data_IF_937526142152
#
_entry.id   IF_937526142152
#
_cell.length_a   1.000
_cell.length_b   1.000
_cell.length_c   1.000
_cell.angle_alpha   90.00
_cell.angle_beta   90.00
_cell.angle_gamma   90.00
#
_symmetry.space_group_name_H-M   'P 1'
#
loop_
_entity.id
_entity.type
_entity.pdbx_description
1 polymer ?
#
# COMPACT_ATOMS: atom_id res chain seq x y z
N UNK A 1 9.98 -19.40 72.23
CA UNK A 1 10.81 -18.27 72.23
C UNK A 1 10.09 -17.62 71.00
N UNK A 2 8.74 -17.25 70.88
CA UNK A 2 8.52 -15.21 70.97
C UNK A 2 9.38 -14.98 69.88
N UNK A 3 9.01 -13.63 69.46
CA UNK A 3 7.92 -13.32 68.83
C UNK A 3 7.20 -12.58 67.82
N UNK A 4 6.08 -12.82 67.11
CA UNK A 4 5.82 -11.85 66.28
C UNK A 4 5.03 -10.49 66.65
N UNK A 5 5.50 -9.57 65.86
CA UNK A 5 4.56 -8.08 66.07
C UNK A 5 3.94 -7.94 64.58
N UNK A 6 2.74 -8.20 64.44
CA UNK A 6 1.67 -7.44 64.54
C UNK A 6 1.94 -5.61 64.01
N UNK A 7 1.14 -4.59 64.03
CA UNK A 7 -0.17 -4.50 63.15
C UNK A 7 -0.70 -4.27 62.17
N UNK A 8 -2.12 -4.34 61.86
CA UNK A 8 -3.28 -3.75 60.82
C UNK A 8 -3.71 -2.65 61.03
N UNK A 9 -4.55 -2.08 60.12
CA UNK A 9 -5.30 -1.25 60.24
C UNK A 9 -5.07 -0.02 60.42
N UNK A 10 -5.42 1.12 59.08
CA UNK A 10 -7.05 1.21 59.56
C UNK A 10 -7.75 2.47 57.88
N UNK A 11 -8.68 2.34 58.09
CA UNK A 11 -9.71 2.53 56.64
C UNK A 11 -9.90 3.78 56.20
N UNK A 12 -9.85 4.76 55.41
CA UNK A 12 -10.86 5.38 54.99
C UNK A 12 -11.56 5.22 53.10
N UNK A 13 -12.63 5.40 53.12
CA UNK A 13 -13.66 4.68 51.52
C UNK A 13 -13.41 6.44 51.53
N UNK A 14 -13.82 6.53 50.19
CA UNK A 14 -15.05 7.13 49.84
C UNK A 14 -14.70 6.81 48.30
N UNK A 15 -16.16 6.46 47.55
CA UNK A 15 -16.70 6.63 45.95
C UNK A 15 -16.02 6.61 44.78
N UNK A 16 -15.88 4.84 44.32
CA UNK A 16 -16.25 4.60 43.43
C UNK A 16 -17.52 5.06 42.53
N UNK A 17 -17.96 5.55 42.39
CA UNK A 17 -19.28 6.33 41.78
C UNK A 17 -19.26 5.41 40.29
N UNK A 18 -19.79 4.40 40.26
CA UNK A 18 -20.37 2.79 39.36
C UNK A 18 -21.05 4.13 38.32
N UNK A 19 -20.43 5.31 37.19
CA UNK A 19 -21.10 5.15 35.91
C UNK A 19 -21.05 4.18 35.13
N UNK A 20 -22.43 3.55 35.23
CA UNK A 20 -23.62 2.81 34.58
C UNK A 20 -23.64 3.97 33.34
N UNK A 21 -22.66 4.11 32.54
CA UNK A 21 -23.23 4.61 30.90
C UNK A 21 -23.85 3.67 30.67
N UNK A 22 -24.84 3.57 30.67
CA UNK A 22 -26.17 2.79 29.72
C UNK A 22 -26.18 3.87 28.59
N UNK A 23 -25.00 3.38 27.65
CA UNK A 23 -25.44 3.78 26.32
C UNK A 23 -26.73 3.13 25.94
N UNK A 24 -27.83 3.53 25.86
CA UNK A 24 -28.73 2.67 24.80
C UNK A 24 -28.43 3.98 23.72
N UNK A 25 -27.39 2.93 23.03
CA UNK A 25 -27.74 3.03 21.51
C UNK A 25 -28.78 2.90 20.91
N UNK A 26 -29.61 4.43 20.22
CA UNK A 26 -30.22 5.01 19.73
C UNK A 26 -30.12 3.84 18.32
N UNK A 27 -30.51 2.47 18.16
CA UNK A 27 -31.34 1.86 16.87
C UNK A 27 -31.51 2.85 16.02
N UNK A 28 -30.78 3.70 15.83
CA UNK A 28 -30.80 4.09 14.35
C UNK A 28 -31.01 2.82 12.79
N UNK A 29 -32.20 2.07 12.92
CA UNK A 29 -32.22 2.07 11.43
C UNK A 29 -32.06 2.23 10.67
N UNK A 30 -31.17 2.94 9.60
CA UNK A 30 -29.99 3.58 8.73
C UNK A 30 -30.27 2.31 8.31
N UNK A 31 -31.61 1.95 7.47
CA UNK A 31 -31.26 1.17 5.64
C UNK A 31 -30.37 1.92 4.96
N UNK A 32 -29.27 1.24 5.21
CA UNK A 32 -28.64 0.82 4.07
C UNK A 32 -29.14 1.26 2.68
N UNK A 33 -29.68 1.82 2.29
CA UNK A 33 -29.95 2.12 0.34
C UNK A 33 -28.72 1.34 -0.65
N UNK A 34 -28.42 -0.63 -0.37
CA UNK A 34 -28.30 -0.99 -1.37
C UNK A 34 -28.11 -0.31 -2.56
N UNK A 35 -27.21 0.34 -3.45
CA UNK A 35 -26.75 0.49 -4.56
C UNK A 35 -27.51 -0.12 -5.59
N UNK A 36 -28.47 0.65 -6.41
CA UNK A 36 -29.05 0.06 -7.14
C UNK A 36 -28.41 -0.20 -8.44
N UNK A 37 -28.76 -1.57 -9.26
CA UNK A 37 -28.19 -2.18 -10.46
C UNK A 37 -27.83 -0.93 -11.50
N UNK A 38 -26.56 -0.96 -12.23
CA UNK A 38 -26.57 0.20 -13.12
C UNK A 38 -26.75 -0.17 -14.28
N UNK A 39 -28.03 0.54 -14.92
CA UNK A 39 -28.61 0.29 -16.41
C UNK A 39 -27.27 0.37 -17.66
N UNK A 40 -26.46 0.67 -17.69
CA UNK A 40 -25.29 1.13 -18.51
C UNK A 40 -24.47 0.06 -18.61
N UNK A 41 -24.28 -0.88 -17.56
CA UNK A 41 -23.53 -2.04 -17.20
C UNK A 41 -24.19 -2.68 -17.69
N UNK A 42 -25.58 -3.35 -17.57
CA UNK A 42 -26.63 -4.72 -18.16
C UNK A 42 -26.25 -4.23 -19.48
N UNK A 43 -26.91 -3.21 -20.05
CA UNK A 43 -26.85 -2.71 -21.61
C UNK A 43 -25.59 -3.47 -22.15
N UNK A 44 -24.19 -2.67 -21.42
CA UNK A 44 -23.38 -3.27 -21.83
C UNK A 44 -22.72 -4.98 -21.90
N UNK A 45 -23.33 -5.44 -21.12
CA UNK A 45 -23.30 -6.86 -21.04
C UNK A 45 -24.01 -7.66 -22.42
N UNK A 46 -25.26 -6.84 -22.37
CA UNK A 46 -26.25 -6.99 -23.37
C UNK A 46 -25.81 -6.87 -24.53
N UNK A 47 -25.28 -6.13 -24.64
CA UNK A 47 -24.86 -5.43 -26.27
C UNK A 47 -24.16 -6.33 -26.93
N UNK A 48 -23.06 -7.35 -26.48
CA UNK A 48 -22.38 -8.37 -27.52
C UNK A 48 -22.15 -9.29 -27.28
N UNK A 49 -22.66 -10.05 -28.22
CA UNK A 49 -22.72 -11.55 -28.20
C UNK A 49 -21.49 -12.31 -27.16
N UNK A 50 -20.25 -11.62 -26.96
CA UNK A 50 -19.18 -12.07 -26.12
C UNK A 50 -19.66 -12.07 -24.64
N UNK A 51 -20.73 -11.34 -24.31
CA UNK A 51 -20.95 -11.64 -22.76
C UNK A 51 -22.86 -12.22 -22.59
N UNK A 52 -22.96 -13.13 -23.86
CA UNK A 52 -24.11 -13.69 -23.40
C UNK A 52 -24.27 -14.77 -22.54
N UNK A 53 -24.90 -14.85 -21.69
CA UNK A 53 -24.70 -15.66 -20.41
C UNK A 53 -23.73 -15.18 -18.91
N UNK A 54 -23.10 -13.95 -18.95
CA UNK A 54 -22.42 -13.75 -18.45
C UNK A 54 -22.90 -13.31 -16.92
N UNK A 55 -23.80 -12.33 -17.11
CA UNK A 55 -24.78 -12.06 -16.40
C UNK A 55 -25.39 -12.67 -15.33
N UNK A 56 -25.54 -13.82 -15.74
CA UNK A 56 -26.13 -14.88 -14.60
C UNK A 56 -25.41 -15.40 -13.71
N UNK A 57 -23.46 -15.57 -13.95
CA UNK A 57 -22.41 -16.33 -13.48
C UNK A 57 -21.93 -14.70 -12.64
N UNK A 58 -22.68 -13.54 -13.04
CA UNK A 58 -21.96 -12.34 -11.89
C UNK A 58 -22.94 -12.74 -10.69
N UNK A 59 -22.05 -11.95 -9.25
CA UNK A 59 -22.92 -11.63 -8.44
C UNK A 59 -23.47 -9.98 -8.74
N UNK A 60 -24.48 -10.04 -7.70
CA UNK A 60 -25.09 -8.74 -8.04
C UNK A 60 -24.12 -7.10 -7.71
N UNK A 61 -23.07 -7.26 -6.45
CA UNK A 61 -22.58 -6.43 -6.11
C UNK A 61 -21.73 -5.82 -7.27
N UNK A 62 -21.18 -6.70 -8.53
CA UNK A 62 -20.34 -7.00 -9.69
C UNK A 62 -21.07 -6.08 -10.76
N UNK A 63 -22.39 -5.79 -10.49
CA UNK A 63 -23.00 -5.17 -11.81
C UNK A 63 -23.74 -3.72 -11.19
N UNK A 64 -23.13 -3.28 -10.07
CA UNK A 64 -23.28 -2.16 -9.55
C UNK A 64 -22.01 -1.31 -9.41
N UNK A 65 -22.22 0.30 -9.15
CA UNK A 65 -21.20 0.98 -9.36
C UNK A 65 -20.68 1.15 -8.26
N UNK A 66 -19.46 1.69 -7.99
CA UNK A 66 -18.93 2.63 -6.70
C UNK A 66 -18.25 3.64 -6.86
N UNK A 67 -17.76 4.30 -6.13
CA UNK A 67 -16.86 5.29 -6.01
C UNK A 67 -15.33 4.79 -6.04
N UNK A 68 -15.05 3.73 -5.16
CA UNK A 68 -14.27 2.80 -4.83
C UNK A 68 -14.35 1.90 -4.76
N UNK A 69 -14.56 0.91 -5.59
CA UNK A 69 -14.74 -0.27 -5.29
C UNK A 69 -13.06 -1.40 -4.76
N UNK A 70 -13.29 -2.14 -3.68
CA UNK A 70 -12.26 -2.84 -3.45
C UNK A 70 -11.57 -3.57 -4.04
N UNK A 71 -12.39 -4.63 -4.93
CA UNK A 71 -11.53 -5.50 -6.09
C UNK A 71 -12.14 -4.98 -7.85
N UNK A 72 -11.38 -5.48 -8.91
CA UNK A 72 -11.72 -5.67 -9.74
C UNK A 72 -11.51 -6.55 -10.61
N UNK A 73 -12.83 -7.37 -11.50
CA UNK A 73 -12.63 -8.15 -11.98
C UNK A 73 -12.35 -8.57 -13.28
N UNK A 74 -11.88 -8.65 -14.22
CA UNK A 74 -11.71 -8.93 -15.69
C UNK A 74 -13.01 -10.58 -15.89
N UNK A 75 -13.50 -9.83 -17.37
CA UNK A 75 -14.53 -10.27 -17.75
C UNK A 75 -14.48 -10.76 -18.99
N UNK A 76 -13.60 -9.94 -19.65
CA UNK A 76 -13.48 -10.05 -21.50
C UNK A 76 -12.49 -10.82 -21.90
N UNK A 77 -12.60 -11.97 -22.80
CA UNK A 77 -12.06 -13.03 -23.31
C UNK A 77 -10.57 -12.55 -23.58
N UNK A 78 -10.89 -11.51 -24.99
CA UNK A 78 -9.96 -11.01 -25.55
C UNK A 78 -8.81 -10.30 -25.04
N UNK A 79 -9.27 -9.68 -23.95
CA UNK A 79 -8.31 -8.92 -23.55
C UNK A 79 -7.66 -9.68 -22.18
N UNK A 80 -8.63 -10.76 -21.57
CA UNK A 80 -7.49 -11.60 -20.78
C UNK A 80 -6.64 -12.30 -21.77
N UNK A 81 -6.52 -12.35 -23.42
CA UNK A 81 -5.73 -12.93 -23.95
C UNK A 81 -4.50 -11.74 -24.40
N UNK A 82 -5.12 -10.51 -24.67
CA UNK A 82 -3.91 -9.53 -24.52
C UNK A 82 -3.55 -9.61 -23.65
N UNK A 83 -3.61 -9.74 -22.46
CA UNK A 83 -2.88 -9.43 -20.33
C UNK A 83 -1.64 -10.81 -20.68
N UNK A 84 -2.48 -11.69 -21.03
CA UNK A 84 -1.60 -13.23 -21.25
C UNK A 84 -0.40 -12.93 -22.00
N UNK A 85 -0.66 -13.01 -23.11
CA UNK A 85 0.27 -12.83 -23.94
C UNK A 85 1.49 -11.64 -24.08
N UNK A 86 0.56 -10.41 -22.97
CA UNK A 86 1.98 -9.63 -22.89
C UNK A 86 3.04 -10.20 -21.44
N UNK A 87 2.44 -10.34 -20.68
CA UNK A 87 3.16 -10.98 -19.45
C UNK A 87 3.84 -12.71 -19.90
N UNK A 88 3.45 -13.62 -20.19
CA UNK A 88 3.69 -14.73 -20.66
C UNK A 88 5.20 -14.47 -20.41
N UNK A 89 5.90 -13.80 -21.27
CA UNK A 89 7.27 -13.37 -21.22
C UNK A 89 8.43 -13.24 -20.01
N UNK A 90 7.59 -12.93 -19.36
CA UNK A 90 7.88 -12.54 -17.71
C UNK A 90 8.18 -13.45 -16.50
N UNK A 91 7.51 -14.86 -17.30
CA UNK A 91 7.41 -15.67 -15.76
C UNK A 91 8.60 -16.62 -16.42
N UNK A 92 9.20 -17.05 -15.37
CA UNK A 92 10.37 -17.50 -15.16
C UNK A 92 10.25 -18.81 -14.46
N UNK A 93 10.90 -20.09 -15.13
CA UNK A 93 10.49 -21.53 -14.43
C UNK A 93 11.16 -20.98 -12.88
N UNK A 94 10.47 -21.82 -12.13
CA UNK A 94 10.34 -21.81 -11.04
C UNK A 94 10.42 -20.84 -9.94
N UNK A 95 9.56 -19.62 -10.46
CA UNK A 95 9.49 -18.87 -9.75
C UNK A 95 7.79 -18.78 -9.38
N UNK A 96 7.51 -18.73 -8.27
CA UNK A 96 5.79 -18.76 -7.83
C UNK A 96 4.89 -17.97 -8.66
N UNK A 97 3.67 -18.33 -9.48
CA UNK A 97 2.81 -17.46 -10.12
C UNK A 97 1.86 -17.63 -8.79
N UNK A 98 1.07 -16.27 -8.90
CA UNK A 98 -0.05 -15.54 -7.70
C UNK A 98 -1.12 -15.35 -9.11
N UNK A 99 -2.02 -15.46 -9.26
CA UNK A 99 -3.18 -14.76 -9.70
C UNK A 99 -4.32 -14.28 -8.62
N UNK A 100 -4.51 -12.83 -8.19
CA UNK A 100 -5.46 -12.22 -7.31
C UNK A 100 -7.12 -11.82 -7.79
N UNK A 101 -7.28 -12.21 -7.34
CA UNK A 101 -9.17 -12.27 -7.56
C UNK A 101 -9.41 -12.44 -8.69
N UNK A 102 -9.19 -13.62 -9.28
CA UNK A 102 -9.22 -14.20 -10.37
C UNK A 102 -10.93 -14.25 -11.12
N UNK A 103 -11.60 -14.09 -10.59
CA UNK A 103 -13.60 -14.24 -10.50
C UNK A 103 -13.53 -14.99 -11.57
N UNK A 104 -14.13 -15.04 -12.90
CA UNK A 104 -14.58 -16.61 -13.33
C UNK A 104 -13.48 -17.60 -14.35
N UNK A 105 -12.37 -16.73 -13.87
CA UNK A 105 -10.82 -17.69 -14.36
C UNK A 105 -10.44 -17.45 -16.00
N UNK A 106 -10.91 -16.22 -16.15
CA UNK A 106 -10.66 -15.82 -17.67
C UNK A 106 -9.74 -15.78 -17.75
N UNK A 107 -8.61 -14.43 -16.79
CA UNK A 107 -7.25 -14.51 -17.30
C UNK A 107 -6.44 -16.04 -16.50
N UNK A 108 -7.08 -16.47 -15.93
CA UNK A 108 -6.09 -17.63 -15.39
C UNK A 108 -6.20 -19.22 -16.32
N UNK A 109 -7.43 -18.81 -17.15
CA UNK A 109 -7.50 -19.89 -18.21
C UNK A 109 -6.22 -19.17 -19.49
N UNK A 110 -6.42 -18.30 -19.99
CA UNK A 110 -5.45 -17.98 -20.69
C UNK A 110 -4.06 -18.33 -20.47
N UNK A 111 -3.46 -17.35 -18.89
CA UNK A 111 -2.37 -17.62 -18.66
C UNK A 111 -2.21 -19.05 -18.50
N UNK A 112 -3.06 -20.75 -18.15
CA UNK A 112 -2.70 -21.92 -18.34
C UNK A 112 -2.22 -22.29 -19.64
N UNK A 113 -3.08 -21.88 -20.80
CA UNK A 113 -2.78 -22.31 -22.14
C UNK A 113 -1.30 -21.84 -22.40
N UNK A 114 -0.51 -20.68 -22.09
CA UNK A 114 0.60 -19.80 -22.37
C UNK A 114 1.89 -20.78 -21.73
N UNK A 115 1.26 -21.18 -20.58
CA UNK A 115 2.56 -21.52 -19.46
C UNK A 115 2.83 -22.49 -19.20
N UNK A 116 3.57 -23.54 -18.31
CA UNK A 116 3.59 -24.94 -17.65
C UNK A 116 3.82 -24.74 -16.01
N UNK A 117 3.83 -23.78 -15.88
CA UNK A 117 3.66 -23.87 -13.94
C UNK A 117 2.85 -24.35 -13.34
N UNK A 118 2.44 -24.15 -12.11
CA UNK A 118 2.04 -23.94 -11.38
C UNK A 118 1.24 -22.86 -10.95
N UNK A 119 -0.14 -22.46 -10.97
CA UNK A 119 -0.71 -20.89 -10.43
C UNK A 119 -1.24 -21.04 -8.98
N UNK A 120 -1.23 -19.82 -8.11
CA UNK A 120 -1.92 -20.38 -7.18
C UNK A 120 -2.90 -18.54 -7.38
N UNK A 121 -3.91 -19.36 -6.85
CA UNK A 121 -5.69 -18.59 -7.06
C UNK A 121 -5.64 -17.97 -5.98
N UNK A 122 -5.90 -16.78 -5.30
CA UNK A 122 -6.47 -16.05 -4.18
C UNK A 122 -7.66 -15.18 -4.48
N UNK A 123 -8.66 -15.91 -3.77
CA UNK A 123 -10.26 -15.21 -3.95
C UNK A 123 -10.85 -15.17 -3.06
N UNK A 124 -11.29 -13.79 -2.74
CA UNK A 124 -12.18 -13.28 -1.89
C UNK A 124 -13.61 -13.51 -1.63
N UNK A 125 -14.08 -13.74 -2.94
CA UNK A 125 -15.60 -14.07 -3.17
C UNK A 125 -15.63 -15.70 -3.21
N UNK A 126 -16.16 -16.29 -2.50
CA UNK A 126 -16.77 -17.69 -2.49
C UNK A 126 -17.92 -17.81 -3.82
N UNK A 127 -18.64 -16.96 -4.27
CA UNK A 127 -19.48 -17.15 -5.41
C UNK A 127 -18.87 -17.70 -6.86
N UNK A 128 -17.49 -17.54 -7.07
CA UNK A 128 -16.69 -18.05 -8.13
C UNK A 128 -16.02 -19.24 -7.61
N UNK A 129 -15.88 -19.15 -6.61
CA UNK A 129 -15.39 -21.10 -6.49
C UNK A 129 -15.52 -22.32 -7.21
N UNK A 130 -17.37 -22.31 -7.88
CA UNK A 130 -17.39 -23.61 -8.75
C UNK A 130 -16.55 -23.49 -10.04
N UNK A 131 -16.41 -21.82 -10.47
CA UNK A 131 -15.99 -21.47 -11.69
C UNK A 131 -14.52 -22.12 -11.66
N UNK A 132 -13.77 -22.48 -10.51
CA UNK A 132 -12.50 -21.92 -10.39
C UNK A 132 -12.37 -23.75 -9.89
N UNK A 133 -13.00 -24.64 -9.32
CA UNK A 133 -13.00 -26.11 -9.38
C UNK A 133 -13.16 -26.46 -10.61
N UNK A 134 -13.87 -26.27 -11.49
CA UNK A 134 -14.29 -26.34 -12.81
C UNK A 134 -12.63 -26.48 -13.53
N UNK A 135 -11.68 -25.55 -13.44
CA UNK A 135 -10.67 -24.86 -14.18
C UNK A 135 -9.35 -25.19 -13.17
N UNK A 136 -9.71 -26.40 -12.21
CA UNK A 136 -8.63 -27.01 -11.44
C UNK A 136 -8.64 -28.50 -11.79
N UNK A 137 -9.85 -29.01 -12.31
CA UNK A 137 -10.41 -30.28 -12.87
C UNK A 137 -10.12 -29.86 -14.39
N UNK A 138 -10.22 -29.02 -15.14
CA UNK A 138 -9.33 -29.36 -16.27
C UNK A 138 -8.10 -29.07 -16.32
N UNK A 139 -7.23 -28.71 -15.31
CA UNK A 139 -5.75 -28.71 -15.58
C UNK A 139 -5.18 -28.82 -14.43
N UNK A 140 -5.09 -30.65 -14.15
CA UNK A 140 -5.17 -31.08 -12.43
C UNK A 140 -3.71 -30.85 -12.21
N UNK A 141 -3.41 -30.52 -10.96
CA UNK A 141 -1.87 -30.30 -10.44
C UNK A 141 -1.41 -28.87 -11.29
N UNK A 142 -2.15 -28.41 -11.33
CA UNK A 142 -1.68 -27.03 -12.49
C UNK A 142 -2.00 -25.45 -11.20
N UNK A 143 -3.34 -26.00 -10.60
CA UNK A 143 -4.17 -24.99 -9.69
C UNK A 143 -3.96 -25.10 -8.39
N UNK A 144 -3.51 -24.06 -7.46
CA UNK A 144 -3.86 -24.10 -6.16
C UNK A 144 -4.76 -23.07 -5.67
N UNK A 145 -6.23 -23.41 -5.56
CA UNK A 145 -6.99 -22.19 -4.93
C UNK A 145 -7.07 -22.61 -3.29
N UNK A 146 -7.11 -20.71 -3.22
CA UNK A 146 -7.81 -20.30 -1.49
C UNK A 146 -8.56 -19.02 -1.83
N UNK A 147 -9.76 -19.21 -1.28
CA UNK A 147 -10.69 -18.49 -0.44
C UNK A 147 -9.95 -17.84 0.78
N UNK A 148 -9.40 -16.55 -0.07
CA UNK A 148 -8.67 -15.57 0.95
C UNK A 148 -8.60 -14.04 0.26
N UNK A 149 -8.33 -12.72 1.18
CA UNK A 149 -8.16 -11.52 0.70
C UNK A 149 -6.66 -11.75 0.50
N UNK A 150 -6.05 -11.70 -0.14
CA UNK A 150 -4.41 -11.51 -0.86
C UNK A 150 -3.86 -10.44 -0.40
N UNK A 151 -5.05 -9.17 -1.10
CA UNK A 151 -4.13 -7.77 -0.66
C UNK A 151 -4.99 -7.39 1.00
N UNK A 152 -5.37 -7.88 1.50
CA UNK A 152 -5.56 -8.28 2.97
C UNK A 152 -4.50 -8.13 4.25
N UNK A 153 -3.79 -9.44 3.31
CA UNK A 153 -2.44 -9.87 4.00
C UNK A 153 -1.71 -8.94 5.09
N UNK A 154 -1.91 -8.07 4.84
CA UNK A 154 -0.66 -7.05 5.93
C UNK A 154 -1.76 -6.83 7.55
N UNK A 155 -3.33 -6.83 7.03
CA UNK A 155 -3.66 -6.98 8.31
C UNK A 155 -3.48 -8.35 9.30
N UNK A 156 -3.20 -9.06 8.69
CA UNK A 156 -2.67 -10.89 9.37
C UNK A 156 -1.12 -10.58 10.14
N UNK A 157 -0.55 -9.60 8.82
CA UNK A 157 0.72 -9.65 9.34
C UNK A 157 1.08 -8.72 10.54
N UNK A 158 0.61 -7.75 10.44
CA UNK A 158 0.41 -6.69 11.87
C UNK A 158 -0.44 -7.18 13.15
N UNK A 159 -1.74 -8.32 12.90
CA UNK A 159 -1.83 -8.84 14.22
C UNK A 159 -1.07 -10.12 14.60
N UNK A 160 -0.07 -10.58 13.91
CA UNK A 160 0.87 -11.80 14.09
C UNK A 160 1.88 -10.92 14.98
N UNK A 161 2.15 -9.60 14.67
CA UNK A 161 2.96 -9.24 15.46
C UNK A 161 2.45 -8.85 16.71
N UNK A 162 1.63 -8.76 17.11
CA UNK A 162 0.83 -8.11 18.52
C UNK A 162 0.52 -9.46 19.56
N UNK A 163 0.33 -10.50 18.45
CA UNK A 163 0.13 -11.82 19.31
C UNK A 163 1.02 -13.21 18.98
N UNK A 164 2.02 -12.96 18.50
CA UNK A 164 3.06 -13.73 17.84
C UNK A 164 2.42 -14.81 17.18
N UNK A 165 1.07 -14.86 15.94
CA UNK A 165 0.43 -15.29 15.10
C UNK A 165 1.72 -16.26 14.16
N UNK A 166 0.26 -16.67 13.66
CA UNK A 166 1.08 -17.49 11.99
C UNK A 166 0.01 -17.45 11.07
N UNK A 167 -0.87 -16.48 10.93
CA UNK A 167 -2.00 -16.28 10.15
C UNK A 167 -1.46 -16.05 8.71
N UNK A 168 -0.36 -15.55 8.67
CA UNK A 168 0.55 -15.42 7.35
C UNK A 168 0.99 -16.37 6.47
N UNK A 169 1.63 -17.16 7.53
CA UNK A 169 1.98 -18.76 7.10
C UNK A 169 1.09 -19.73 6.68
N UNK A 170 -0.02 -19.64 7.57
CA UNK A 170 -1.51 -20.35 7.18
C UNK A 170 -1.93 -20.18 6.06
N UNK A 171 -2.22 -18.82 5.85
CA UNK A 171 -2.28 -17.97 4.14
C UNK A 171 -2.21 -18.76 2.86
N UNK A 172 -0.36 -18.14 2.93
CA UNK A 172 0.69 -18.54 1.92
C UNK A 172 0.80 -20.49 2.09
N UNK A 173 0.73 -20.83 3.01
CA UNK A 173 0.79 -22.14 2.97
C UNK A 173 2.49 -22.46 2.25
N UNK A 174 1.85 -23.60 0.76
CA UNK A 174 3.35 -23.58 0.15
C UNK A 174 4.46 -22.63 -0.96
N UNK A 175 3.58 -21.22 -0.34
CA UNK A 175 4.04 -20.10 -0.93
C UNK A 175 5.14 -19.75 0.12
N UNK A 176 4.72 -19.87 1.26
CA UNK A 176 5.61 -19.23 2.82
C UNK A 176 7.26 -19.55 2.39
N UNK A 177 8.09 -18.58 2.55
CA UNK A 177 9.59 -18.88 2.46
C UNK A 177 10.07 -17.70 3.61
N UNK A 178 11.29 -18.24 3.72
CA UNK A 178 12.32 -17.28 4.39
C UNK A 178 13.29 -16.86 3.62
N UNK A 179 13.43 -17.76 2.36
CA UNK A 179 14.28 -16.49 1.03
C UNK A 179 13.80 -15.25 0.66
N UNK A 180 14.33 -14.50 1.14
CA UNK A 180 13.75 -13.21 0.45
C UNK A 180 14.81 -12.56 -1.13
N UNK A 181 15.55 -13.46 -1.53
CA UNK A 181 16.24 -13.26 -3.09
C UNK A 181 15.11 -13.86 -3.85
N UNK A 182 14.38 -14.57 -3.14
CA UNK A 182 12.91 -15.60 -4.27
C UNK A 182 12.40 -13.98 -4.88
N UNK A 183 12.19 -14.59 -6.34
CA UNK A 183 10.96 -13.54 -6.48
C UNK A 183 9.62 -14.47 -6.76
N UNK A 184 8.71 -13.67 -6.44
CA UNK A 184 6.69 -14.09 -6.59
C UNK A 184 6.38 -13.02 -7.74
N UNK A 185 5.91 -13.89 -8.87
CA UNK A 185 4.92 -12.91 -9.67
C UNK A 185 3.74 -13.60 -9.37
N UNK A 186 2.92 -11.46 -9.38
CA UNK A 186 1.55 -11.40 -9.31
C UNK A 186 1.02 -10.74 -10.03
N UNK A 187 -0.27 -11.41 -10.27
CA UNK A 187 -1.18 -11.12 -11.36
C UNK A 187 -2.67 -10.50 -10.46
N UNK A 188 -2.96 -9.44 -11.07
CA UNK A 188 -4.23 -9.05 -10.46
C UNK A 188 -4.36 -7.22 -11.30
N UNK A 189 -5.69 -7.35 -10.73
CA UNK A 189 -6.12 -5.45 -11.36
C UNK A 189 -6.48 -5.12 -10.09
N UNK A 190 -6.03 -3.53 -9.84
CA UNK A 190 -6.15 -2.99 -8.36
C UNK A 190 -7.06 -1.65 -9.07
N UNK A 191 -8.15 -1.52 -8.09
CA UNK A 191 -9.01 -0.39 -8.57
C UNK A 191 -8.55 0.98 -7.97
N UNK A 192 -7.64 0.67 -6.75
CA UNK A 192 -7.25 1.63 -5.72
C UNK A 192 -6.12 2.18 -5.65
N UNK A 193 -5.73 3.07 -4.82
CA UNK A 193 -3.77 2.81 -4.15
C UNK A 193 -3.62 1.69 -2.86
N UNK A 194 -4.87 1.28 -2.68
CA UNK A 194 -4.82 1.00 -1.15
C UNK A 194 -3.80 -0.18 -0.89
N UNK A 195 -3.77 -1.22 -1.71
CA UNK A 195 -2.79 -2.24 -1.96
C UNK A 195 -1.23 -1.93 -2.60
N UNK A 196 -1.46 -0.81 -3.29
CA UNK A 196 0.08 -0.08 -3.59
C UNK A 196 0.48 0.15 -1.88
N UNK A 197 -0.03 1.29 -1.35
CA UNK A 197 0.15 1.80 0.17
C UNK A 197 0.92 0.42 0.86
N UNK A 198 -0.36 -0.94 1.00
CA UNK A 198 0.13 -1.70 2.00
C UNK A 198 1.69 -2.63 1.30
N UNK A 199 1.53 -2.45 0.23
CA UNK A 199 3.07 -3.17 -0.40
C UNK A 199 4.39 -2.64 0.13
N UNK A 200 3.74 -0.91 -0.18
CA UNK A 200 5.14 -0.04 0.55
C UNK A 200 5.42 -0.34 1.94
N UNK A 201 4.27 -0.64 2.75
CA UNK A 201 4.28 -0.55 4.11
C UNK A 201 4.96 -2.08 4.66
N UNK A 202 4.63 -2.73 3.80
CA UNK A 202 5.27 -4.22 3.78
C UNK A 202 6.96 -4.63 3.92
N UNK A 203 7.28 -3.72 2.55
CA UNK A 203 8.73 -3.53 2.57
C UNK A 203 8.97 -2.37 3.56
N UNK A 204 8.33 -1.65 4.24
CA UNK A 204 8.93 -0.71 4.95
C UNK A 204 9.12 -1.38 6.70
N UNK A 205 8.09 -2.01 7.17
CA UNK A 205 8.12 -2.75 8.08
C UNK A 205 7.95 -3.85 8.54
N UNK A 206 8.30 -4.78 7.39
CA UNK A 206 8.35 -6.37 7.33
C UNK A 206 9.39 -6.76 6.52
N UNK A 207 10.17 -6.13 6.05
CA UNK A 207 11.14 -6.74 5.23
C UNK A 207 12.11 -7.80 5.34
N UNK A 208 12.26 -7.82 6.91
CA UNK A 208 13.31 -8.86 7.08
C UNK A 208 12.18 -10.18 7.96
N UNK A 209 11.05 -9.70 8.47
CA UNK A 209 10.16 -11.17 8.66
C UNK A 209 9.20 -11.07 7.31
N UNK A 210 8.90 -10.88 6.10
CA UNK A 210 8.47 -10.96 4.77
C UNK A 210 8.69 -12.45 4.71
N UNK A 211 7.22 -13.20 4.42
CA UNK A 211 7.44 -14.60 4.24
C UNK A 211 6.88 -14.74 2.33
N UNK A 212 6.69 -13.74 1.77
CA UNK A 212 6.48 -14.33 0.47
C UNK A 212 7.44 -14.02 -0.40
N UNK A 213 9.16 -13.37 0.29
CA UNK A 213 10.05 -13.20 -0.61
C UNK A 213 9.51 -11.76 -1.66
N UNK A 214 10.43 -11.26 -2.63
CA UNK A 214 10.31 -9.96 -3.15
C UNK A 214 9.55 -9.96 -4.51
N UNK A 215 8.12 -9.27 -4.33
CA UNK A 215 7.16 -9.66 -5.36
C UNK A 215 7.45 -8.59 -6.93
N UNK A 216 6.94 -9.49 -7.74
CA UNK A 216 7.11 -8.95 -9.20
C UNK A 216 5.51 -8.45 -9.58
N UNK A 217 5.07 -7.77 -9.63
CA UNK A 217 3.75 -7.19 -9.93
C UNK A 217 3.29 -7.39 -11.49
N UNK A 218 2.27 -7.49 -11.73
CA UNK A 218 1.63 -7.54 -13.24
C UNK A 218 -0.07 -7.15 -12.91
N UNK A 219 0.44 -5.82 -12.80
CA UNK A 219 -1.48 -5.18 -12.64
C UNK A 219 -1.81 -4.12 -13.72
N UNK A 220 -3.30 -4.69 -13.81
CA UNK A 220 -4.32 -3.28 -14.42
C UNK A 220 -4.60 -2.40 -13.49
N UNK A 221 -4.32 -0.65 -13.93
CA UNK A 221 -4.55 -0.11 -12.99
C UNK A 221 -5.34 1.31 -13.33
N UNK A 222 -5.76 1.77 -12.74
CA UNK A 222 -6.39 3.08 -13.81
C UNK A 222 -5.44 4.21 -13.89
N UNK A 223 -5.23 4.93 -15.26
CA UNK A 223 -3.79 5.72 -15.24
C UNK A 223 -3.62 6.99 -14.83
N UNK A 224 -4.99 7.35 -13.99
CA UNK A 224 -4.59 8.72 -12.68
C UNK A 224 -3.42 8.29 -11.64
N UNK A 225 -3.60 6.51 -11.48
CA UNK A 225 -2.91 6.04 -10.23
C UNK A 225 -1.68 5.67 -10.69
N UNK A 226 -1.48 5.50 -11.98
CA UNK A 226 -0.10 5.43 -12.77
C UNK A 226 0.61 6.72 -12.55
N UNK A 227 0.32 7.64 -13.09
CA UNK A 227 0.49 9.06 -13.01
C UNK A 227 1.06 9.30 -11.42
N UNK A 228 0.21 9.17 -10.95
CA UNK A 228 0.63 9.56 -9.35
C UNK A 228 1.42 8.56 -8.84
N UNK A 229 1.90 7.70 -8.80
CA UNK A 229 2.76 6.80 -8.25
C UNK A 229 4.14 7.40 -9.02
N UNK A 230 4.10 7.05 -10.47
CA UNK A 230 5.17 7.73 -11.19
C UNK A 230 5.74 9.05 -11.67
N UNK A 231 5.11 9.91 -10.90
CA UNK A 231 4.90 11.44 -10.66
C UNK A 231 6.91 12.23 -10.94
N UNK A 232 6.62 12.60 -11.84
CA UNK A 232 8.42 13.18 -11.97
C UNK A 232 8.84 14.55 -10.82
N UNK A 233 7.57 15.00 -10.75
CA UNK A 233 7.41 16.21 -9.92
C UNK A 233 7.84 15.74 -8.75
N UNK A 234 7.92 14.71 -8.02
CA UNK A 234 8.37 14.17 -6.81
C UNK A 234 9.77 14.36 -6.96
N UNK A 235 10.28 14.01 -7.82
CA UNK A 235 11.82 13.89 -8.03
C UNK A 235 12.31 15.26 -7.52
N UNK A 236 11.85 16.85 -8.01
CA UNK A 236 12.29 17.82 -8.41
C UNK A 236 11.74 18.44 -7.03
N UNK A 237 10.16 18.64 -6.79
CA UNK A 237 9.91 19.66 -5.64
C UNK A 237 8.64 19.54 -5.14
N UNK A 238 7.55 18.48 -5.70
CA UNK A 238 6.14 18.22 -5.13
C UNK A 238 6.84 17.21 -3.89
N UNK A 239 6.32 17.06 -2.64
CA UNK A 239 6.28 16.46 -1.70
C UNK A 239 5.17 15.35 -1.47
N UNK A 240 5.18 14.40 -2.04
CA UNK A 240 4.01 13.20 -1.96
C UNK A 240 4.50 11.97 -0.84
N UNK A 241 4.00 11.68 0.20
CA UNK A 241 5.06 10.46 0.74
C UNK A 241 4.53 9.20 -0.32
N UNK A 242 3.40 8.54 -0.63
CA UNK A 242 3.37 7.74 -1.33
C UNK A 242 4.22 7.27 -2.34
N UNK A 243 3.74 8.41 -3.61
CA UNK A 243 4.83 8.27 -4.57
C UNK A 243 6.41 8.51 -4.31
N UNK A 244 7.18 9.22 -3.33
CA UNK A 244 8.12 9.05 -3.06
C UNK A 244 8.76 7.90 -2.53
N UNK A 245 7.68 7.33 -1.15
CA UNK A 245 8.51 5.98 -0.71
C UNK A 245 7.90 4.84 -2.17
N UNK A 246 7.15 5.40 -2.82
CA UNK A 246 7.18 4.01 -4.14
C UNK A 246 8.27 3.76 -4.83
N UNK A 247 8.87 5.22 -5.50
CA UNK A 247 9.51 5.55 -5.78
C UNK A 247 11.00 5.25 -5.89
N UNK A 248 10.88 5.22 -4.52
CA UNK A 248 12.19 4.64 -3.62
C UNK A 248 12.29 2.95 -3.63
N UNK A 249 10.94 2.24 -3.35
CA UNK A 249 11.41 0.69 -3.23
C UNK A 249 11.06 0.17 -4.29
N UNK A 250 10.16 0.82 -5.42
CA UNK A 250 9.58 0.12 -6.91
C UNK A 250 10.39 0.81 -8.19
N UNK A 251 10.76 -0.55 -9.12
CA UNK A 251 10.26 0.31 -10.74
C UNK A 251 9.35 -0.02 -11.06
N UNK A 252 8.81 0.81 -11.84
CA UNK A 252 7.52 0.72 -12.44
C UNK A 252 7.38 1.27 -14.16
N UNK A 253 7.17 0.38 -14.91
CA UNK A 253 6.97 0.20 -15.90
C UNK A 253 5.45 -0.20 -17.06
N UNK A 254 5.35 0.69 -17.71
CA UNK A 254 3.92 0.39 -18.73
C UNK A 254 3.65 -0.33 -19.33
N UNK A 255 3.09 -1.84 -19.66
CA UNK A 255 3.69 -2.96 -20.61
C UNK A 255 2.81 -2.69 -21.88
N UNK A 256 1.30 -2.56 -21.74
CA UNK A 256 0.39 -2.02 -22.56
C UNK A 256 -0.85 -1.51 -21.95
N UNK A 257 -1.81 -0.95 -22.75
CA UNK A 257 -3.48 -0.73 -22.69
C UNK A 257 -4.53 -1.37 -22.54
N UNK A 258 -5.57 -1.42 -21.99
CA UNK A 258 -6.31 -2.72 -22.04
C UNK A 258 -7.88 -1.70 -21.75
N UNK A 259 -9.08 -1.70 -22.20
CA UNK A 259 -10.00 -0.96 -22.16
C UNK A 259 -10.92 -1.39 -20.67
N UNK A 260 -10.74 -0.40 -19.95
CA UNK A 260 -11.60 -0.44 -18.75
C UNK A 260 -13.01 -1.01 -18.79
N UNK A 261 -13.88 -0.89 -19.77
CA UNK A 261 -14.97 -1.47 -19.36
C UNK A 261 -15.19 -2.98 -19.63
N UNK A 262 -13.92 -3.44 -19.82
CA UNK A 262 -14.13 -4.83 -19.43
C UNK A 262 -14.05 -5.35 -18.22
N UNK A 263 -13.66 -4.86 -17.59
CA UNK A 263 -13.43 -4.63 -16.24
C UNK A 263 -15.02 -4.58 -14.91
N UNK A 264 -14.80 -5.37 -14.06
CA UNK A 264 -16.14 -5.16 -13.02
C UNK A 264 -16.12 -5.11 -11.60
N UNK A 265 -16.21 -4.42 -10.86
CA UNK A 265 -17.29 -3.34 -10.94
C UNK A 265 -16.71 -2.30 -11.67
N UNK A 266 -17.70 -1.32 -12.32
CA UNK A 266 -17.35 0.07 -12.50
C UNK A 266 -17.45 0.80 -12.15
N UNK A 267 -16.78 1.68 -11.97
CA UNK A 267 -16.73 3.03 -11.05
C UNK A 267 -17.65 4.16 -11.67
N UNK A 268 -17.58 4.83 -10.51
CA UNK A 268 -19.04 6.78 -11.15
C UNK A 268 -17.65 7.32 -11.60
N UNK A 269 -18.06 7.94 -12.51
CA UNK A 269 -17.37 9.20 -13.09
C UNK A 269 -16.86 10.28 -12.32
N UNK A 270 -15.66 10.72 -11.95
CA UNK A 270 -16.13 12.24 -11.00
C UNK A 270 -15.54 13.18 -12.10
N UNK A 271 -16.37 13.34 -12.85
CA UNK A 271 -15.87 14.40 -13.88
C UNK A 271 -15.64 15.90 -13.63
N UNK A 272 -14.59 16.09 -13.08
CA UNK A 272 -14.09 17.47 -12.89
C UNK A 272 -12.79 17.31 -14.45
N UNK A 273 -11.58 16.97 -14.27
CA UNK A 273 -10.30 17.30 -14.55
C UNK A 273 -9.26 15.76 -15.41
N UNK A 274 -10.09 15.04 -16.03
CA UNK A 274 -9.71 14.32 -16.90
C UNK A 274 -9.29 13.69 -17.94
N UNK A 275 -8.32 13.38 -18.94
CA UNK A 275 -8.77 14.07 -20.48
C UNK A 275 -9.35 12.13 -21.19
N UNK A 276 -10.43 12.45 -21.83
CA UNK A 276 -11.08 11.41 -22.63
C UNK A 276 -10.62 10.31 -22.67
N UNK A 277 -9.36 9.88 -23.03
CA UNK A 277 -8.20 8.64 -23.01
C UNK A 277 -8.29 8.06 -21.89
N UNK A 278 -8.34 8.57 -20.63
CA UNK A 278 -7.92 8.08 -19.09
C UNK A 278 -9.02 7.51 -18.89
N UNK A 279 -10.63 8.02 -18.91
CA UNK A 279 -11.48 7.51 -18.89
C UNK A 279 -11.59 5.79 -19.02
N UNK A 280 -11.45 5.47 -19.86
CA UNK A 280 -11.99 4.36 -20.98
C UNK A 280 -10.68 3.27 -21.17
N UNK A 281 -9.10 3.71 -20.31
CA UNK A 281 -8.30 3.02 -20.51
C UNK A 281 -7.84 2.22 -18.92
N UNK A 282 -6.95 1.31 -18.80
CA UNK A 282 -6.61 0.85 -17.43
C UNK A 282 -4.33 0.99 -18.04
N UNK A 283 -3.91 1.14 -17.59
CA UNK A 283 -2.48 0.42 -17.72
C UNK A 283 -2.35 -0.74 -17.21
N UNK A 284 -1.90 -2.12 -18.16
CA UNK A 284 -1.01 -2.99 -17.70
C UNK A 284 0.54 -2.48 -17.53
N UNK A 285 0.80 -2.31 -16.12
CA UNK A 285 2.09 -2.50 -15.85
C UNK A 285 2.85 -3.04 -15.44
N UNK A 286 4.24 -2.79 -14.97
CA UNK A 286 4.95 -4.18 -14.08
C UNK A 286 5.57 -3.35 -13.08
N UNK A 287 5.44 -3.55 -12.22
CA UNK A 287 6.18 -2.84 -10.06
C UNK A 287 6.99 -4.33 -10.02
N UNK A 288 8.30 -3.78 -10.29
CA UNK A 288 8.72 -4.38 -9.30
C UNK A 288 9.75 -3.98 -8.49
N UNK A 289 9.99 -4.90 -7.03
CA UNK A 289 10.83 -4.41 -5.91
C UNK A 289 12.28 -4.24 -6.09
N UNK A 290 12.58 -3.29 -5.79
CA UNK A 290 14.34 -3.13 -5.68
C UNK A 290 15.04 -3.62 -5.70
N UNK A 291 15.97 -4.08 -5.56
CA UNK A 291 16.97 -4.83 -4.64
C UNK A 291 17.85 -4.12 -3.83
N UNK A 292 18.28 -3.17 -4.35
CA UNK A 292 19.01 -2.23 -3.53
C UNK A 292 18.21 -1.48 -2.76
N UNK A 293 17.73 -1.46 -1.69
CA UNK A 293 16.79 -0.67 -0.86
C UNK A 293 17.81 0.49 -0.40
N UNK A 294 16.96 2.02 0.05
CA UNK A 294 18.01 3.22 -0.31
C UNK A 294 17.99 3.16 1.52
N UNK A 295 18.47 2.13 2.64
CA UNK A 295 19.02 2.11 3.46
C UNK A 295 18.69 0.57 3.69
N UNK A 296 19.79 0.08 5.20
CA UNK A 296 19.55 -1.54 5.78
C UNK A 296 18.38 -1.56 6.30
N UNK A 297 17.63 -2.60 6.37
CA UNK A 297 16.01 -2.78 6.60
C UNK A 297 15.71 -2.47 8.05
N UNK A 298 16.30 -2.28 8.70
CA UNK A 298 16.21 -2.12 10.36
C UNK A 298 16.06 -1.01 10.29
N UNK A 299 16.68 0.35 9.24
CA UNK A 299 16.09 1.62 9.12
C UNK A 299 14.82 2.47 8.12
N UNK A 300 14.70 1.26 7.67
CA UNK A 300 13.30 1.22 6.57
C UNK A 300 12.29 1.89 7.32
N UNK A 301 11.80 1.85 8.90
CA UNK A 301 10.72 2.66 9.33
C UNK A 301 11.15 3.95 9.99
N UNK A 302 12.50 3.95 9.91
CA UNK A 302 12.99 5.55 10.36
C UNK A 302 13.28 6.12 9.21
N UNK A 303 13.23 5.98 7.48
CA UNK A 303 12.98 6.44 6.31
C UNK A 303 11.50 6.86 6.10
N UNK A 304 10.86 5.78 6.50
CA UNK A 304 9.09 6.34 6.37
C UNK A 304 8.62 7.56 7.59
N UNK A 305 9.41 7.31 8.65
CA UNK A 305 8.89 8.43 9.60
C UNK A 305 9.34 9.48 8.78
N UNK A 306 11.27 10.01 8.50
CA UNK A 306 11.48 10.97 7.70
C UNK A 306 10.76 11.87 6.73
N UNK A 307 9.98 10.72 5.02
CA UNK A 307 9.29 11.62 4.78
C UNK A 307 7.71 12.08 5.49
N UNK A 308 7.50 11.83 6.56
CA UNK A 308 5.99 12.29 6.49
C UNK A 308 6.44 13.68 6.74
N UNK A 309 5.00 14.35 6.69
CA UNK A 309 4.71 15.64 6.67
C UNK A 309 4.84 16.53 7.57
N UNK A 310 4.83 16.02 8.71
CA UNK A 310 5.27 16.87 10.35
C UNK A 310 6.64 16.33 10.43
N UNK A 311 7.63 15.92 9.52
CA UNK A 311 8.57 16.21 9.89
C UNK A 311 9.43 16.74 8.48
N UNK A 312 8.69 16.85 7.02
CA UNK A 312 9.47 17.22 6.21
C UNK A 312 7.93 17.78 5.30
N UNK A 313 8.09 19.09 5.19
CA UNK A 313 7.36 19.84 4.54
C UNK A 313 8.38 19.97 2.96
N UNK A 314 8.21 21.11 2.37
CA UNK A 314 9.02 21.81 0.97
C UNK A 314 9.56 22.94 1.63
N UNK A 315 8.82 23.48 2.47
CA UNK A 315 9.44 24.77 3.53
C UNK A 315 9.95 24.54 4.89
N UNK A 316 9.72 23.15 4.75
CA UNK A 316 11.05 22.66 5.96
C UNK A 316 12.73 22.66 5.79
N UNK A 317 13.31 24.04 6.72
CA UNK A 317 14.46 24.19 6.82
C UNK A 317 15.26 22.72 7.00
N UNK A 318 16.32 22.29 6.76
CA UNK A 318 16.71 21.08 6.79
C UNK A 318 17.31 21.30 8.18
N UNK A 319 18.28 21.69 8.17
CA UNK A 319 19.57 22.38 9.64
C UNK A 319 18.76 21.92 10.73
N UNK A 320 17.42 23.25 10.94
CA UNK A 320 16.89 22.96 12.06
C UNK A 320 16.28 22.30 12.23
N UNK A 321 15.34 21.74 11.57
CA UNK A 321 14.92 20.15 11.42
C UNK A 321 15.38 18.82 12.09
N UNK A 322 16.72 18.81 11.83
CA UNK A 322 17.59 17.99 12.49
C UNK A 322 18.29 18.35 13.36
N UNK A 323 18.21 19.48 13.82
CA UNK A 323 18.80 19.78 15.36
C UNK A 323 18.12 20.01 16.37
N UNK A 324 16.76 19.19 16.15
CA UNK A 324 15.90 19.28 16.81
C UNK A 324 15.81 17.83 17.71
N UNK A 325 16.73 16.84 16.95
CA UNK A 325 17.12 15.43 17.65
C UNK A 325 18.41 15.39 17.90
N UNK A 326 19.31 15.92 17.12
CA UNK A 326 20.92 15.92 17.20
C UNK A 326 21.42 17.24 16.95
N UNK A 327 21.56 18.05 18.57
CA UNK A 327 21.77 19.51 18.73
C UNK A 327 23.24 19.45 18.27
N UNK A 328 23.58 20.91 17.25
CA UNK A 328 24.69 21.17 16.66
C UNK A 328 24.98 20.52 15.39
N UNK A 329 24.06 19.46 15.02
CA UNK A 329 24.47 18.68 14.23
C UNK A 329 24.62 19.81 12.43
N UNK A 330 24.23 20.94 12.62
CA UNK A 330 23.91 21.43 11.45
C UNK A 330 25.44 22.09 11.16
N UNK A 331 26.30 21.84 11.84
CA UNK A 331 27.49 22.30 11.15
C UNK A 331 28.69 21.30 10.81
N UNK A 332 28.09 20.27 10.42
CA UNK A 332 28.62 19.24 9.67
C UNK A 332 28.02 19.12 8.57
N UNK A 333 26.71 19.33 8.09
CA UNK A 333 26.05 19.75 7.02
C UNK A 333 26.58 21.19 6.48
N UNK A 334 26.82 21.69 7.04
CA UNK A 334 27.78 22.98 6.38
C UNK A 334 28.87 23.08 5.90
N UNK A 335 29.32 22.55 6.73
CA UNK A 335 31.01 21.95 6.56
C UNK A 335 31.02 21.00 5.88
N UNK A 336 30.21 20.16 5.27
CA UNK A 336 30.20 19.47 3.96
C UNK A 336 31.20 17.98 5.34
N UNK A 337 32.12 18.12 6.09
CA UNK A 337 32.72 17.13 6.83
C UNK A 337 31.82 16.12 7.90
N UNK A 338 31.69 15.20 7.78
CA UNK A 338 30.85 14.27 8.88
C UNK A 338 31.66 13.99 10.15
N UNK A 339 31.19 13.71 11.91
CA UNK A 339 31.76 13.36 12.45
C UNK A 339 33.08 12.35 12.15
N UNK A 340 33.92 12.62 12.93
CA UNK A 340 34.86 11.19 13.03
C UNK A 340 33.95 9.87 12.92
N UNK A 341 33.74 9.55 14.00
CA UNK A 341 33.16 8.18 14.75
C UNK A 341 31.87 8.51 13.91
N UNK A 342 31.37 8.68 12.90
CA UNK A 342 30.43 8.72 11.85
C UNK A 342 30.13 6.89 11.47
N UNK A 343 28.96 6.41 11.66
CA UNK A 343 29.02 4.96 11.37
C UNK A 343 29.29 4.87 9.62
N UNK A 344 30.32 4.46 9.42
CA UNK A 344 30.51 4.31 7.20
C UNK A 344 29.33 3.20 6.94
N UNK A 345 28.84 2.17 7.46
CA UNK A 345 27.71 1.20 7.14
C UNK A 345 26.67 1.98 6.86
N UNK A 346 26.52 3.25 7.27
CA UNK A 346 24.91 3.92 7.03
C UNK A 346 25.28 4.79 6.80
N UNK A 347 26.68 5.89 6.40
CA UNK A 347 26.63 6.82 5.58
C UNK A 347 26.53 6.84 4.15
N UNK A 348 26.11 8.15 3.66
CA UNK A 348 26.55 8.13 2.19
C UNK A 348 27.46 7.47 1.30
N UNK A 349 27.58 6.92 0.67
CA UNK A 349 28.41 5.99 -0.49
C UNK A 349 28.55 7.03 -1.78
N UNK A 350 29.51 6.30 -2.67
CA UNK A 350 29.90 6.86 -3.81
C UNK A 350 28.39 7.17 -4.76
N UNK A 351 27.72 6.21 -3.97
CA UNK A 351 26.12 6.64 -5.71
C UNK A 351 25.34 7.24 -5.43
N UNK A 352 25.45 7.66 -3.82
CA UNK A 352 24.30 8.51 -3.59
C UNK A 352 24.72 9.90 -3.87
N UNK A 353 23.47 10.99 -3.82
CA UNK A 353 23.58 12.28 -4.79
C UNK A 353 24.85 12.94 -3.90
N UNK A 354 25.36 13.77 -4.54
CA UNK A 354 26.02 14.97 -3.76
C UNK A 354 25.25 15.94 -3.17
N UNK A 355 25.14 16.46 -2.02
CA UNK A 355 24.71 17.22 -1.62
C UNK A 355 24.77 18.44 -1.89
N UNK A 356 24.51 19.46 -1.96
CA UNK A 356 24.53 21.23 -2.22
C UNK A 356 25.10 21.87 -1.24
N UNK A 357 25.69 22.78 -1.41
CA UNK A 357 26.72 23.89 -0.24
C UNK A 357 25.04 24.34 0.78
N UNK A 358 25.14 23.40 1.72
CA UNK A 358 24.26 23.48 2.91
C UNK A 358 24.35 25.20 3.78
N UNK A 359 23.20 25.11 3.91
CA UNK A 359 23.55 26.65 4.58
C UNK A 359 22.00 26.21 6.00
N UNK A 360 22.01 27.52 6.64
CA UNK A 360 21.02 27.17 7.88
C UNK A 360 19.72 27.53 7.03
N UNK A 361 19.62 28.05 6.08
CA UNK A 361 18.13 28.27 5.20
C UNK A 361 17.49 27.33 4.21
N UNK A 362 18.59 26.40 3.97
CA UNK A 362 18.23 25.20 2.66
C UNK A 362 17.28 24.57 3.13
N UNK A 363 16.44 24.80 2.70
CA UNK A 363 14.99 23.88 2.63
C UNK A 363 14.67 22.52 1.86
N UNK A 364 13.82 22.03 2.57
CA UNK A 364 13.89 20.45 1.78
C UNK A 364 13.24 20.60 0.51
N UNK A 365 12.66 21.15 -0.04
CA UNK A 365 11.94 21.92 -1.70
C UNK A 365 13.25 22.40 -2.05
N UNK A 366 14.29 22.50 -2.08
CA UNK A 366 15.36 22.59 -2.39
C UNK A 366 16.44 21.57 -2.96
N UNK A 367 15.80 19.96 -2.59
CA UNK A 367 16.71 19.44 -2.38
C UNK A 367 15.72 18.16 -3.88
N UNK A 368 16.83 17.77 -4.53
CA UNK A 368 15.89 16.67 -5.15
C UNK A 368 15.87 14.81 -4.46
N UNK A 369 14.89 14.51 -4.69
CA UNK A 369 14.73 13.16 -3.96
C UNK A 369 16.11 12.41 -3.46
N UNK A 370 16.79 11.96 -4.07
CA UNK A 370 18.20 11.51 -3.69
C UNK A 370 19.15 11.90 -2.93
N UNK A 371 19.11 13.56 -2.92
CA UNK A 371 19.61 14.58 -1.81
C UNK A 371 19.17 14.31 -0.30
N UNK A 372 17.75 14.12 -0.85
CA UNK A 372 17.09 13.86 0.65
C UNK A 372 17.60 12.76 1.35
N UNK A 373 17.46 11.40 0.41
CA UNK A 373 18.13 10.61 0.62
C UNK A 373 19.50 10.43 1.82
N UNK A 374 20.40 10.99 0.57
CA UNK A 374 21.88 11.26 1.47
C UNK A 374 21.76 12.09 3.11
N UNK A 375 20.73 13.17 2.96
CA UNK A 375 20.52 13.73 4.37
C UNK A 375 20.50 12.86 5.28
N UNK A 376 18.90 11.94 5.04
CA UNK A 376 18.48 10.98 6.30
C UNK A 376 19.60 9.95 5.91
N UNK A 377 20.89 9.51 5.70
CA UNK A 377 21.82 8.93 5.48
C UNK A 377 22.79 9.36 6.27
N UNK A 378 23.63 10.52 5.84
CA UNK A 378 24.18 11.26 6.95
C UNK A 378 23.34 11.62 8.35
N UNK A 379 22.31 11.91 8.73
CA UNK A 379 21.50 11.69 10.07
C UNK A 379 21.82 10.63 10.71
N UNK A 380 20.83 9.41 10.03
CA UNK A 380 21.01 8.12 10.82
C UNK A 380 22.98 7.42 11.29
N UNK A 381 23.84 8.26 10.51
CA UNK A 381 25.13 7.53 10.40
C UNK A 381 26.29 8.18 11.72
N UNK A 382 25.09 9.31 12.26
CA UNK A 382 26.02 10.21 13.10
C UNK A 382 26.00 9.82 14.98
N UNK A 383 26.91 9.72 15.14
CA UNK A 383 27.18 8.69 16.63
C UNK A 383 26.08 9.19 17.53
N UNK A 384 25.53 10.51 17.91
CA UNK A 384 24.42 10.77 18.66
C UNK A 384 23.26 10.08 18.20
N UNK A 385 23.08 9.58 16.69
CA UNK A 385 21.94 9.15 16.81
C UNK A 385 21.08 8.13 17.64
N UNK A 386 22.02 7.09 17.88
CA UNK A 386 21.15 6.53 18.81
C UNK A 386 20.48 6.20 20.29
N UNK A 387 21.76 7.45 20.76
CA UNK A 387 20.69 8.04 21.81
C UNK A 387 19.86 9.35 21.95
N UNK A 388 19.49 10.17 20.24
CA UNK A 388 18.64 10.94 20.27
C UNK A 388 16.81 9.76 20.37
N UNK A 389 16.11 10.78 20.52
CA UNK A 389 14.77 10.33 20.57
C UNK A 389 13.80 9.97 19.50
N UNK A 390 14.07 10.10 18.31
CA UNK A 390 13.97 9.95 16.90
C UNK A 390 13.25 8.62 16.78
N UNK A 391 14.16 7.32 17.25
CA UNK A 391 13.69 6.12 16.74
C UNK A 391 12.16 5.92 18.03
N UNK A 392 12.49 6.22 18.98
CA UNK A 392 11.03 6.06 20.19
C UNK A 392 9.79 7.09 19.65
N UNK A 393 10.26 7.89 19.03
CA UNK A 393 9.22 8.87 18.60
C UNK A 393 8.44 8.13 17.80
N UNK A 394 9.79 8.01 16.40
CA UNK A 394 8.69 7.14 15.55
C UNK A 394 7.60 5.72 16.00
N UNK A 395 8.83 4.84 16.77
CA UNK A 395 7.90 3.71 17.51
C UNK A 395 6.37 4.57 17.82
N UNK A 396 6.38 5.46 18.89
CA UNK A 396 5.37 5.91 19.61
C UNK A 396 3.90 6.27 18.38
N UNK A 397 4.15 6.84 17.19
CA UNK A 397 3.72 7.05 16.22
C UNK A 397 3.19 6.00 15.06
N UNK A 398 3.93 5.23 15.47
CA UNK A 398 3.17 3.77 14.31
C UNK A 398 1.78 3.53 14.60
N UNK A 399 1.16 3.45 15.85
CA UNK A 399 0.04 2.65 15.89
C UNK A 399 -1.25 3.64 15.50
N UNK A 400 -0.65 5.59 15.92
CA UNK A 400 -1.72 6.27 14.93
C UNK A 400 -2.16 6.22 14.15
N UNK A 401 -1.15 6.08 13.05
CA UNK A 401 -0.47 5.69 11.63
C UNK A 401 -1.71 4.87 10.99
N UNK A 402 -1.30 3.79 11.56
CA UNK A 402 -2.00 2.18 11.69
C UNK A 402 -3.82 2.06 11.69
N UNK A 403 -3.99 2.85 12.91
CA UNK A 403 -5.67 3.56 12.93
C UNK A 403 -6.09 4.00 11.99
N UNK A 404 -5.39 5.25 11.36
CA UNK A 404 -5.87 6.23 10.19
C UNK A 404 -6.11 5.10 8.90
N UNK A 405 -5.40 3.81 8.84
CA UNK A 405 -5.23 3.37 7.77
C UNK A 405 -6.91 2.71 7.37
N UNK A 406 -7.24 2.00 9.02
CA UNK A 406 -8.66 1.29 9.21
C UNK A 406 -9.46 2.06 9.03
N UNK A 407 -9.60 3.77 9.47
CA UNK A 407 -10.27 4.43 9.31
C UNK A 407 -10.67 4.94 7.90
N UNK A 408 -9.44 4.89 6.99
CA UNK A 408 -9.87 5.10 6.01
C UNK A 408 -10.49 3.85 4.62
N UNK A 409 -9.57 2.75 5.38
CA UNK A 409 -10.70 1.36 5.06
C UNK A 409 -12.03 1.68 5.30
N UNK A 410 -12.52 2.16 6.42
CA UNK A 410 -14.24 2.21 6.73
C UNK A 410 -15.20 3.36 6.06
N UNK A 411 -14.16 4.37 5.09
CA UNK A 411 -15.66 4.69 4.60
C UNK A 411 -15.26 4.03 3.09
N UNK A 412 -14.98 3.14 2.47
CA UNK A 412 -15.43 2.77 1.55
C UNK A 412 -17.02 1.87 1.94
N UNK A 413 -17.20 2.03 2.87
CA UNK A 413 -18.87 1.50 3.46
C UNK A 413 -19.48 2.83 3.05
N UNK A 414 -20.94 2.64 2.27
CA UNK A 414 -21.45 3.40 1.71
C UNK A 414 -22.41 4.34 2.60
N UNK A 415 -21.94 5.51 3.39
CA UNK A 415 -22.79 6.22 4.18
C UNK A 415 -22.68 7.50 3.50
N UNK A 416 -24.09 7.55 2.81
CA UNK A 416 -24.02 9.08 1.88
C UNK A 416 -24.09 9.95 3.56
N UNK A 417 -23.38 10.75 3.90
CA UNK A 417 -23.49 12.18 4.48
C UNK A 417 -22.44 12.49 4.42
N UNK A 418 -22.33 13.79 4.11
CA UNK A 418 -21.21 14.74 4.31
C UNK A 418 -20.31 14.69 2.78
N UNK A 419 -20.51 15.73 1.73
CA UNK A 419 -19.72 16.28 1.25
C UNK A 419 -18.97 17.42 1.85
N UNK A 420 -17.94 17.73 1.16
CA UNK A 420 -16.59 18.22 1.95
C UNK A 420 -15.48 18.18 3.08
N UNK A 421 -14.87 17.44 2.66
CA UNK A 421 -13.40 16.83 3.31
C UNK A 421 -13.04 15.44 2.40
N UNK A 422 -12.69 15.66 1.25
CA UNK A 422 -11.77 14.51 0.91
C UNK A 422 -10.80 15.08 0.24
N UNK A 423 -10.01 15.30 0.57
CA UNK A 423 -8.50 16.10 -0.31
C UNK A 423 -7.21 16.73 1.05
N UNK A 424 -7.15 16.61 2.34
CA UNK A 424 -6.28 16.34 3.14
C UNK A 424 -5.88 15.16 3.81
N UNK A 425 -4.77 14.85 2.60
CA UNK A 425 -3.55 13.94 3.57
C UNK A 425 -2.38 14.55 2.68
N UNK A 426 -2.50 15.02 1.50
CA UNK A 426 -1.00 15.73 1.05
C UNK A 426 -1.30 17.06 0.57
N UNK A 427 -2.13 17.57 0.37
CA UNK A 427 -2.14 19.18 0.16
C UNK A 427 -1.80 20.22 1.10
N UNK A 428 -1.04 21.00 0.56
CA UNK A 428 -0.45 22.56 1.11
C UNK A 428 -1.53 23.55 1.14
N UNK A 429 -1.52 23.92 2.34
CA UNK A 429 -2.53 24.73 2.00
C UNK A 429 -1.30 26.53 1.41
N UNK A 430 -2.09 26.71 0.16
CA UNK A 430 -1.25 27.65 0.30
C UNK A 430 -2.05 29.03 0.06
N UNK A 431 -1.15 30.14 1.57
CA UNK A 431 -1.92 30.77 1.61
C UNK A 431 -0.95 32.03 1.24
N UNK A 432 -2.18 32.47 0.08
CA UNK A 432 -1.77 33.81 -0.32
C UNK A 432 -3.01 35.17 0.36
N UNK A 433 -1.74 35.98 0.44
CA UNK A 433 -1.85 37.10 1.47
C UNK A 433 -2.89 37.76 0.92
N UNK A 434 -3.56 38.18 1.79
CA UNK A 434 -4.59 39.32 2.23
C UNK A 434 -3.08 40.98 2.01
N UNK A 435 -3.51 41.25 0.73
CA UNK A 435 -3.28 42.81 1.19
C UNK A 435 -3.99 43.64 -0.04
N UNK A 436 -4.40 45.18 0.35
CA UNK A 436 -5.18 46.05 -0.18
C UNK A 436 -5.13 46.15 -1.53
#
# INVERSE_FOLDING_TARGET
MIGKSFFRLHCKRCNFIAIHIRMRHKLNKLSEKQPKLAEDVLKFLNSSPEYNGLKEQLPTSLLRKYKAPESMYLINRKTASIIANTVKSYFTQGSPLIEVNPGLGILTENILKCQNNKIYLFEQSNHFSPYLDDLQQKYPGRISFKIADFFGMWKLAFKDKMDDGNRIQELLGDLSTTDKNRTVKILGSMPGLSFMKHLIYNVLFHNTTNQLGRPDLFITMPVHHYEFLTDKEVQQSKQKSVPTLFQLLFDCKTLTTVTKAHFLPWTLSNSKHHSVLNEHNLYLVNITQKEKLPCPAEYLPLLWYFFKPQMFSKSTRVIPMLEQWIPGCGVWLITGQDPPDSNKLLSPGKDDASLPHMTIFTEFGDLNLQQKITVFKRFISWPEFEQCQFRITMENNLPKSVTQFEDDDKDSIPTITHIDHMDHSDTEVDSQEFDK
#
